data_IF_862159951560
#
_entry.id   IF_862159951560
#
_cell.length_a   1.000
_cell.length_b   1.000
_cell.length_c   1.000
_cell.angle_alpha   90.00
_cell.angle_beta   90.00
_cell.angle_gamma   90.00
#
_symmetry.space_group_name_H-M   'P 1'
#
loop_
_entity.id
_entity.type
_entity.pdbx_description
1 polymer ?
#
# COMPACT_ATOMS: atom_id res chain seq x y z
N UNK A 1 21.39 22.51 -0.53
CA UNK A 1 20.80 22.18 -1.74
C UNK A 1 18.96 21.78 -1.14
N UNK A 2 18.44 23.10 -1.86
CA UNK A 2 17.50 23.35 -1.64
C UNK A 2 16.61 22.05 -2.49
N UNK A 3 15.78 21.45 -1.57
CA UNK A 3 14.75 20.46 -2.03
C UNK A 3 13.41 20.95 -2.88
N UNK A 4 12.84 20.67 -3.45
CA UNK A 4 11.84 21.00 -4.03
C UNK A 4 10.34 19.87 -4.23
N UNK A 5 9.41 19.82 -3.80
CA UNK A 5 8.29 18.62 -3.49
C UNK A 5 7.68 18.82 -4.97
N UNK A 6 7.68 17.51 -5.58
CA UNK A 6 7.08 17.19 -7.35
C UNK A 6 5.99 18.29 -7.65
N UNK A 7 5.05 18.71 -5.84
CA UNK A 7 3.80 19.57 -7.03
C UNK A 7 4.48 20.84 -8.02
N UNK A 8 5.57 21.12 -7.03
CA UNK A 8 6.07 22.58 -7.40
C UNK A 8 7.04 22.12 -8.81
N UNK A 9 7.24 21.28 -8.98
CA UNK A 9 7.65 20.74 -9.99
C UNK A 9 6.36 20.72 -11.67
N UNK A 10 5.73 20.53 -11.49
CA UNK A 10 4.74 19.86 -12.28
C UNK A 10 4.17 21.67 -12.10
N UNK A 11 3.77 22.19 -11.65
CA UNK A 11 3.52 23.87 -11.51
C UNK A 11 4.62 24.60 -12.16
N UNK A 12 5.72 24.41 -12.00
CA UNK A 12 6.40 24.78 -13.15
C UNK A 12 6.63 24.64 -14.36
N UNK A 13 6.59 23.16 -14.60
CA UNK A 13 6.60 22.22 -15.83
C UNK A 13 5.29 22.76 -16.72
N UNK A 14 4.07 23.20 -16.03
CA UNK A 14 3.19 23.27 -16.49
C UNK A 14 3.20 24.85 -17.13
N UNK A 15 3.77 26.12 -16.38
CA UNK A 15 4.19 27.14 -17.13
C UNK A 15 4.94 27.39 -17.74
N UNK A 16 5.55 26.75 -18.32
CA UNK A 16 6.82 26.17 -19.24
C UNK A 16 5.96 25.60 -20.52
N UNK A 17 4.78 25.62 -20.78
CA UNK A 17 3.88 25.61 -21.72
C UNK A 17 3.72 26.66 -22.48
N UNK A 18 3.86 27.67 -21.79
CA UNK A 18 3.23 28.73 -21.75
C UNK A 18 4.22 30.35 -21.95
N UNK A 19 4.86 30.11 -21.21
CA UNK A 19 6.11 30.84 -20.62
C UNK A 19 7.47 30.78 -20.92
N UNK A 20 8.51 31.43 -20.91
CA UNK A 20 9.78 31.07 -21.12
C UNK A 20 10.54 30.98 -19.79
N UNK A 21 11.29 30.55 -19.45
CA UNK A 21 12.17 29.59 -18.12
C UNK A 21 12.48 31.30 -17.44
N UNK A 22 12.40 32.36 -17.49
CA UNK A 22 13.01 33.03 -16.99
C UNK A 22 11.31 34.32 -16.52
N UNK A 23 10.05 33.70 -17.12
CA UNK A 23 9.17 34.41 -16.52
C UNK A 23 8.77 33.21 -15.22
N UNK A 24 9.24 32.10 -15.27
CA UNK A 24 8.75 30.93 -14.41
C UNK A 24 9.96 30.73 -13.13
N UNK A 25 10.65 31.47 -13.59
CA UNK A 25 11.94 32.12 -12.58
C UNK A 25 11.44 32.96 -11.81
N UNK A 26 11.38 33.77 -12.06
CA UNK A 26 10.53 34.86 -11.22
C UNK A 26 9.20 35.32 -10.71
N UNK A 27 8.31 33.87 -11.12
CA UNK A 27 7.04 33.85 -10.65
C UNK A 27 7.19 32.61 -9.54
N UNK A 28 8.16 31.97 -9.31
CA UNK A 28 8.53 31.14 -8.46
C UNK A 28 9.11 31.31 -7.85
N UNK A 29 10.62 32.43 -7.97
CA UNK A 29 11.35 32.39 -7.37
C UNK A 29 12.54 31.50 -7.38
N UNK A 30 12.32 30.46 -7.91
CA UNK A 30 13.15 29.26 -8.60
C UNK A 30 14.54 29.73 -9.70
N UNK A 31 15.70 29.82 -9.10
CA UNK A 31 16.69 29.99 -10.31
C UNK A 31 16.05 28.99 -11.77
N UNK A 32 16.46 29.81 -12.65
CA UNK A 32 16.36 29.37 -14.17
C UNK A 32 17.19 27.87 -14.41
N UNK A 33 18.46 27.47 -13.82
CA UNK A 33 18.84 26.18 -14.18
C UNK A 33 18.30 25.25 -13.59
N UNK A 34 17.75 25.24 -12.40
CA UNK A 34 17.00 24.09 -11.53
C UNK A 34 15.58 23.92 -12.42
N UNK A 35 14.65 24.95 -12.95
CA UNK A 35 13.35 24.87 -13.84
C UNK A 35 14.42 24.12 -15.30
N UNK A 36 15.09 24.39 -15.71
CA UNK A 36 15.85 24.14 -16.84
C UNK A 36 15.87 22.76 -16.87
N UNK A 37 17.03 21.97 -15.69
CA UNK A 37 17.11 20.72 -15.20
C UNK A 37 15.71 19.68 -15.13
N UNK A 38 14.64 20.44 -14.58
CA UNK A 38 13.22 19.52 -14.02
C UNK A 38 12.64 19.47 -15.43
N UNK A 39 12.79 20.57 -16.70
CA UNK A 39 12.34 20.07 -18.42
C UNK A 39 13.18 19.24 -18.84
N UNK A 40 14.55 19.20 -18.64
CA UNK A 40 15.10 18.12 -19.16
C UNK A 40 14.82 16.61 -18.74
N UNK A 41 14.12 16.71 -17.47
CA UNK A 41 13.42 15.52 -16.59
C UNK A 41 12.25 15.34 -16.14
N UNK A 42 10.86 15.87 -17.81
CA UNK A 42 9.84 16.43 -17.41
C UNK A 42 9.31 15.07 -17.47
N UNK A 43 9.76 14.04 -18.47
CA UNK A 43 8.99 13.03 -19.04
C UNK A 43 8.49 12.04 -17.38
N UNK A 44 9.69 12.10 -16.55
CA UNK A 44 10.07 11.25 -15.48
C UNK A 44 9.06 11.87 -14.24
N UNK A 45 8.85 13.40 -14.34
CA UNK A 45 8.29 14.21 -12.96
C UNK A 45 6.57 14.03 -13.86
N UNK A 46 6.71 14.35 -14.54
CA UNK A 46 5.01 13.95 -15.15
C UNK A 46 4.32 12.45 -14.70
N UNK A 47 4.95 11.77 -14.88
CA UNK A 47 4.44 10.20 -15.06
C UNK A 47 4.64 10.19 -13.71
N UNK A 48 4.94 10.74 -12.25
CA UNK A 48 5.06 10.41 -11.82
C UNK A 48 3.68 10.29 -10.49
N UNK A 49 3.40 9.30 -9.99
CA UNK A 49 1.61 9.28 -9.10
C UNK A 49 1.91 8.66 -8.03
N UNK A 50 3.07 8.79 -7.55
CA UNK A 50 3.19 8.97 -5.63
C UNK A 50 2.79 10.45 -4.96
N UNK A 51 3.34 10.26 -3.78
CA UNK A 51 3.02 11.30 -3.10
C UNK A 51 3.18 12.68 -3.49
N UNK A 52 3.22 13.94 -4.07
CA UNK A 52 3.76 14.95 -4.84
C UNK A 52 4.37 16.06 -3.77
N UNK A 53 4.04 15.86 -2.74
CA UNK A 53 4.72 16.47 -1.38
C UNK A 53 6.33 15.52 -1.20
N UNK A 54 6.51 14.74 -1.93
CA UNK A 54 7.84 13.94 -1.86
C UNK A 54 8.68 15.17 -2.62
N UNK A 55 9.93 14.84 -2.76
CA UNK A 55 11.21 16.32 -3.29
C UNK A 55 12.07 15.70 -4.44
N UNK A 56 11.84 14.43 -4.28
CA UNK A 56 12.60 13.33 -5.60
C UNK A 56 11.79 12.27 -6.16
N UNK A 57 11.65 12.13 -7.56
CA UNK A 57 10.90 11.37 -8.19
C UNK A 57 11.24 10.03 -7.82
N UNK A 58 12.41 9.55 -7.83
CA UNK A 58 13.29 8.31 -6.65
C UNK A 58 13.75 8.70 -5.37
N UNK A 59 13.30 8.06 -4.84
CA UNK A 59 14.11 7.64 -3.50
C UNK A 59 15.59 8.14 -3.75
N UNK A 60 16.22 8.70 -3.46
CA UNK A 60 18.18 8.15 -3.36
C UNK A 60 18.41 7.25 -2.18
N UNK A 61 19.74 6.47 -2.88
CA UNK A 61 20.23 5.67 -2.29
C UNK A 61 20.52 4.57 -2.95
N UNK A 62 21.69 3.59 -2.85
CA UNK A 62 21.88 2.29 -3.46
C UNK A 62 20.38 1.44 -2.73
N UNK A 63 19.83 1.06 -4.11
CA UNK A 63 18.96 -0.18 -3.52
C UNK A 63 19.54 -1.12 -3.17
N UNK A 64 19.36 -1.83 -2.33
CA UNK A 64 19.57 -3.03 -1.92
C UNK A 64 18.98 -4.12 -2.60
N UNK A 65 19.59 -4.79 -3.52
CA UNK A 65 18.20 -5.86 -4.30
C UNK A 65 18.62 -7.17 -3.77
N UNK A 66 17.74 -7.66 -3.85
CA UNK A 66 17.38 -9.22 -3.54
C UNK A 66 17.84 -10.04 -4.81
N UNK A 67 18.29 -11.14 -4.43
CA UNK A 67 19.00 -11.78 -5.90
C UNK A 67 17.88 -12.33 -6.62
N UNK A 68 16.52 -13.16 -6.39
CA UNK A 68 15.90 -13.25 -6.73
C UNK A 68 14.22 -12.96 -6.69
N UNK A 69 14.14 -11.58 -7.25
CA UNK A 69 13.07 -10.97 -6.84
C UNK A 69 11.70 -11.84 -6.92
N UNK A 70 11.84 -11.98 -8.25
CA UNK A 70 10.38 -13.02 -8.75
C UNK A 70 9.83 -14.41 -7.89
N UNK A 71 10.89 -15.06 -7.58
CA UNK A 71 11.32 -16.18 -6.73
C UNK A 71 10.34 -16.20 -5.66
N UNK A 72 10.59 -14.72 -4.57
CA UNK A 72 10.22 -14.51 -3.56
C UNK A 72 8.80 -14.14 -3.76
N UNK A 73 8.47 -13.80 -4.88
CA UNK A 73 6.93 -12.89 -5.35
C UNK A 73 6.28 -14.11 -5.03
N UNK A 74 6.63 -14.92 -6.24
CA UNK A 74 6.20 -16.52 -6.20
C UNK A 74 5.31 -17.12 -5.41
N UNK A 75 6.22 -17.17 -4.31
CA UNK A 75 6.39 -17.87 -2.76
C UNK A 75 5.59 -16.90 -1.70
N UNK A 76 5.58 -16.05 -1.93
CA UNK A 76 4.39 -15.14 -1.49
C UNK A 76 2.96 -15.19 -1.80
N UNK A 77 2.51 -14.97 -2.99
CA UNK A 77 1.16 -15.41 -4.16
C UNK A 77 1.10 -16.72 -3.36
N UNK A 78 1.72 -17.58 -3.53
CA UNK A 78 1.57 -19.38 -3.17
C UNK A 78 0.65 -19.13 -1.76
N UNK A 79 1.87 -18.52 -1.15
CA UNK A 79 1.18 -18.65 0.47
C UNK A 79 -0.35 -17.44 0.71
N UNK A 80 -0.45 -16.63 0.18
CA UNK A 80 -1.76 -15.84 -0.02
C UNK A 80 -2.85 -17.17 -0.41
N UNK A 81 -2.59 -17.34 -1.74
CA UNK A 81 -3.51 -18.56 -2.41
C UNK A 81 -4.41 -19.17 -1.28
N UNK A 82 -3.13 -20.38 -0.53
CA UNK A 82 -3.58 -20.94 0.42
C UNK A 82 -3.61 -20.57 1.77
N UNK A 83 -4.17 -19.12 1.12
CA UNK A 83 -4.88 -18.84 2.79
C UNK A 83 -4.03 -18.80 3.64
N UNK A 84 -2.52 -18.87 3.53
CA UNK A 84 -1.69 -19.17 4.81
C UNK A 84 -1.12 -17.58 5.41
N UNK A 85 -0.79 -17.87 6.86
CA UNK A 85 -0.29 -16.56 7.34
C UNK A 85 1.26 -16.70 7.15
N UNK A 86 1.56 -15.46 6.10
CA UNK A 86 2.78 -15.13 5.96
C UNK A 86 3.40 -14.23 6.87
N UNK A 87 4.54 -14.22 7.16
CA UNK A 87 5.20 -13.80 8.18
C UNK A 87 6.86 -13.66 7.93
N UNK A 88 7.37 -12.35 8.31
CA UNK A 88 8.73 -12.40 8.04
C UNK A 88 9.84 -13.66 8.28
N UNK A 89 8.82 -14.54 9.30
CA UNK A 89 9.63 -15.63 9.05
C UNK A 89 9.95 -16.75 8.60
N UNK A 90 8.50 -16.50 7.62
CA UNK A 90 8.52 -17.52 6.02
C UNK A 90 9.20 -16.97 5.07
N UNK A 91 9.20 -15.74 5.01
CA UNK A 91 10.15 -15.17 4.23
C UNK A 91 11.43 -15.24 4.72
N UNK A 92 11.92 -15.28 5.66
CA UNK A 92 13.44 -15.60 5.77
C UNK A 92 13.54 -17.07 5.66
N UNK A 93 12.79 -17.91 6.15
CA UNK A 93 12.76 -19.61 5.81
C UNK A 93 13.20 -19.85 4.54
N UNK A 94 11.86 -19.55 3.56
CA UNK A 94 12.33 -19.53 1.89
C UNK A 94 13.51 -18.64 1.75
N UNK A 95 14.29 -17.79 1.64
CA UNK A 95 15.66 -17.08 1.45
C UNK A 95 16.59 -18.25 2.34
N UNK A 96 16.61 -18.80 3.31
CA UNK A 96 17.58 -19.84 3.94
C UNK A 96 17.16 -20.66 3.31
N UNK A 97 16.54 -20.88 2.32
CA UNK A 97 16.22 -22.89 1.84
C UNK A 97 16.75 -22.76 -0.53
N UNK A 98 16.84 -21.18 -0.53
CA UNK A 98 16.84 -20.97 -1.74
C UNK A 98 18.13 -20.04 -2.26
N UNK A 99 17.94 -19.10 -1.12
CA UNK A 99 19.49 -17.65 -1.50
C UNK A 99 20.38 -17.79 -0.33
N UNK A 100 20.93 -19.19 0.09
CA UNK A 100 21.33 -19.30 1.50
C UNK A 100 22.63 -18.50 0.97
N UNK A 101 23.52 -18.91 0.08
CA UNK A 101 25.01 -18.12 -0.03
C UNK A 101 24.66 -16.73 -0.34
N UNK A 102 23.76 -15.98 -0.97
CA UNK A 102 23.38 -14.67 -0.70
C UNK A 102 23.16 -14.27 0.82
N UNK A 103 22.39 -14.93 1.49
CA UNK A 103 22.19 -14.58 2.79
C UNK A 103 23.33 -14.52 3.86
N UNK A 104 24.00 -15.17 3.62
CA UNK A 104 25.59 -15.43 4.15
C UNK A 104 26.18 -14.32 3.83
N UNK A 105 26.57 -14.34 2.84
CA UNK A 105 27.94 -12.84 1.73
C UNK A 105 26.57 -11.50 2.49
N UNK A 106 25.70 -11.42 2.70
CA UNK A 106 24.72 -10.34 2.61
C UNK A 106 25.25 -10.28 4.37
N UNK A 107 25.03 -11.40 5.56
CA UNK A 107 25.03 -10.69 6.87
C UNK A 107 26.55 -10.69 6.90
N UNK A 108 27.86 -11.04 6.12
CA UNK A 108 28.99 -10.57 6.19
C UNK A 108 29.40 -9.30 5.87
N UNK A 109 28.87 -8.62 5.21
CA UNK A 109 28.94 -7.53 4.52
C UNK A 109 28.29 -6.35 5.79
N UNK A 110 27.58 -6.45 7.20
CA UNK A 110 26.87 -6.05 7.69
C UNK A 110 27.49 -5.89 8.97
N UNK A 111 27.64 -4.51 9.37
CA UNK A 111 28.51 -4.46 10.86
C UNK A 111 27.88 -5.19 12.24
N UNK A 112 28.71 -5.70 12.41
CA UNK A 112 28.11 -6.61 13.98
C UNK A 112 27.16 -6.23 14.88
N UNK A 113 26.06 -7.89 14.57
CA UNK A 113 25.08 -7.16 15.79
C UNK A 113 23.72 -6.36 14.34
N UNK A 114 24.33 -5.73 13.22
CA UNK A 114 23.32 -4.87 12.74
C UNK A 114 22.62 -5.95 11.57
N UNK A 115 23.05 -7.30 11.18
CA UNK A 115 22.57 -7.92 9.79
C UNK A 115 20.89 -8.46 9.73
N UNK A 116 21.02 -9.02 10.77
CA UNK A 116 19.49 -9.43 10.80
C UNK A 116 18.79 -7.80 11.23
N UNK A 117 18.81 -7.16 11.67
CA UNK A 117 18.19 -5.68 12.00
C UNK A 117 17.78 -5.14 10.13
N UNK A 118 18.93 -5.26 9.48
CA UNK A 118 19.03 -4.59 8.00
C UNK A 118 18.25 -6.08 7.23
N UNK A 119 18.45 -6.67 7.36
CA UNK A 119 17.57 -7.80 6.57
C UNK A 119 15.98 -7.67 6.64
N UNK A 120 15.43 -7.27 7.84
CA UNK A 120 14.16 -7.20 8.46
C UNK A 120 13.67 -6.24 7.58
N UNK A 121 14.96 -4.71 7.56
CA UNK A 121 14.33 -3.93 6.76
C UNK A 121 14.13 -4.10 5.11
N UNK A 122 15.23 -4.92 4.57
CA UNK A 122 15.22 -5.21 3.33
C UNK A 122 13.70 -5.49 2.81
N UNK A 123 13.59 -6.47 3.62
CA UNK A 123 12.34 -7.74 3.37
C UNK A 123 10.84 -6.97 3.36
N UNK A 124 10.94 -5.82 4.49
CA UNK A 124 9.73 -4.89 5.00
C UNK A 124 9.48 -3.37 3.31
N UNK A 125 10.93 -3.48 2.80
CA UNK A 125 10.85 -2.37 1.54
C UNK A 125 10.49 -3.25 0.57
N UNK A 126 10.57 -4.58 0.42
CA UNK A 126 10.55 -5.54 -0.63
C UNK A 126 8.85 -5.73 -0.73
N UNK A 127 8.58 -5.57 0.19
CA UNK A 127 7.08 -6.39 0.84
C UNK A 127 6.05 -4.74 0.01
N UNK A 128 6.90 -3.94 0.74
CA UNK A 128 6.15 -2.63 0.32
C UNK A 128 5.96 -2.45 -1.10
N UNK A 129 7.02 -2.43 -1.56
CA UNK A 129 7.48 -1.94 -3.47
C UNK A 129 6.38 -2.82 -4.03
N UNK A 130 6.06 -4.36 -3.60
CA UNK A 130 5.58 -5.04 -4.45
C UNK A 130 4.14 -4.85 -3.92
N UNK A 131 3.55 -3.70 -3.59
CA UNK A 131 1.88 -3.15 -2.96
C UNK A 131 1.48 -4.41 -1.68
N UNK A 132 2.22 -4.88 -0.82
CA UNK A 132 1.90 -5.83 0.01
C UNK A 132 2.15 -5.16 1.42
N UNK A 133 0.90 -5.15 2.18
CA UNK A 133 0.77 -3.49 3.47
C UNK A 133 0.84 -5.21 4.72
N UNK A 134 0.82 -4.95 5.93
CA UNK A 134 0.82 -5.84 7.25
C UNK A 134 -0.83 -5.09 7.21
N UNK A 135 -1.48 -6.72 7.28
CA UNK A 135 -2.71 -6.73 7.47
C UNK A 135 -3.03 -7.71 9.35
N UNK A 136 -4.46 -7.38 9.47
CA UNK A 136 -4.49 -7.94 10.92
C UNK A 136 -5.32 -9.12 10.21
N UNK A 137 -4.61 -10.50 11.00
CA UNK A 137 -5.26 -11.81 10.10
C UNK A 137 -6.81 -11.88 11.19
N UNK A 138 -7.49 -11.85 9.74
CA UNK A 138 -8.85 -12.02 10.20
C UNK A 138 -9.61 -13.55 10.02
N UNK A 139 -10.22 -14.12 10.78
CA UNK A 139 -10.91 -15.31 10.94
C UNK A 139 -12.10 -15.77 10.02
N UNK A 140 -12.33 -15.65 9.03
CA UNK A 140 -13.10 -16.36 7.84
C UNK A 140 -13.42 -17.73 8.80
N UNK A 141 -15.07 -18.22 8.62
CA UNK A 141 -15.05 -19.69 8.71
C UNK A 141 -15.31 -20.03 7.68
N UNK A 142 -15.05 -20.03 6.43
CA UNK A 142 -15.16 -20.49 5.22
C UNK A 142 -13.65 -20.10 4.27
N UNK A 143 -12.95 -20.83 3.82
CA UNK A 143 -12.16 -20.24 2.26
C UNK A 143 -12.61 -19.29 1.59
N UNK A 144 -11.53 -18.58 0.50
CA UNK A 144 -12.35 -17.98 -0.51
C UNK A 144 -12.81 -19.02 -1.55
N UNK A 145 -11.86 -19.97 -2.12
CA UNK A 145 -12.44 -21.10 -3.12
C UNK A 145 -13.79 -21.90 -2.41
N UNK A 146 -14.01 -22.05 -1.22
CA UNK A 146 -15.18 -22.48 -1.00
C UNK A 146 -16.33 -21.50 -1.01
N UNK A 147 -16.20 -20.34 -0.81
CA UNK A 147 -17.27 -19.12 -0.71
C UNK A 147 -17.24 -18.72 -1.83
N UNK A 148 -16.07 -19.33 -3.40
CA UNK A 148 -16.94 -18.89 -4.70
C UNK A 148 -17.56 -20.03 -5.24
N UNK A 149 -17.17 -21.16 -4.82
CA UNK A 149 -18.12 -22.31 -5.09
C UNK A 149 -19.60 -21.90 -4.96
N UNK A 150 -19.89 -22.18 -3.87
CA UNK A 150 -21.17 -21.69 -3.50
C UNK A 150 -21.97 -20.21 -4.03
N UNK A 151 -20.75 -19.75 -4.42
CA UNK A 151 -21.56 -18.16 -5.14
C UNK A 151 -21.85 -18.63 -6.28
N UNK A 152 -21.27 -19.30 -6.93
CA UNK A 152 -21.14 -19.81 -9.07
C UNK A 152 -22.35 -20.98 -8.83
N UNK A 153 -22.44 -21.30 -7.98
CA UNK A 153 -23.56 -23.06 -7.90
C UNK A 153 -24.82 -21.75 -7.73
N UNK A 154 -24.75 -21.17 -6.78
CA UNK A 154 -25.92 -20.04 -6.46
C UNK A 154 -26.28 -19.51 -7.76
N UNK A 155 -25.40 -18.52 -8.69
CA UNK A 155 -25.67 -18.02 -9.33
C UNK A 155 -26.01 -18.51 -10.81
N UNK A 156 -25.19 -20.23 -10.79
CA UNK A 156 -26.20 -20.97 -11.88
C UNK A 156 -27.51 -21.43 -11.73
N UNK A 157 -27.43 -21.68 -10.48
CA UNK A 157 -28.66 -22.28 -10.60
C UNK A 157 -30.72 -20.87 -10.65
N UNK A 158 -30.03 -19.62 -9.97
CA UNK A 158 -30.68 -18.61 -9.84
C UNK A 158 -30.79 -18.22 -11.45
N UNK A 159 -29.89 -18.24 -12.07
CA UNK A 159 -30.09 -17.62 -13.97
C UNK A 159 -31.03 -18.74 -14.12
N UNK A 160 -30.53 -20.26 -14.09
CA UNK A 160 -31.16 -21.11 -14.96
C UNK A 160 -32.92 -21.10 -13.66
N UNK A 161 -33.61 -20.68 -12.69
CA UNK A 161 -34.46 -20.94 -12.77
C UNK A 161 -35.55 -19.40 -12.57
N UNK A 162 -34.92 -18.35 -12.94
CA UNK A 162 -35.47 -17.07 -13.04
C UNK A 162 -35.18 -16.23 -14.35
N UNK A 163 -34.52 -17.11 -15.74
CA UNK A 163 -33.89 -16.41 -16.36
C UNK A 163 -35.03 -15.92 -17.50
N UNK A 164 -36.64 -15.75 -17.11
CA UNK A 164 -37.72 -15.72 -17.74
C UNK A 164 -38.20 -14.28 -17.13
N UNK A 165 -37.73 -13.77 -16.00
CA UNK A 165 -37.98 -12.69 -15.58
C UNK A 165 -37.15 -11.99 -16.02
N UNK A 166 -37.95 -10.66 -15.62
CA UNK A 166 -36.67 -9.32 -16.48
C UNK A 166 -36.07 -8.96 -15.27
N UNK A 167 -34.67 -8.03 -15.51
CA UNK A 167 -33.86 -7.84 -14.24
C UNK A 167 -35.09 -7.09 -13.14
N UNK A 168 -35.70 -5.86 -14.11
CA UNK A 168 -36.89 -5.09 -13.17
C UNK A 168 -37.59 -5.74 -12.21
N UNK A 169 -37.71 -6.80 -11.88
CA UNK A 169 -38.62 -7.73 -11.14
C UNK A 169 -37.74 -8.40 -9.94
N UNK A 170 -36.14 -8.28 -10.03
CA UNK A 170 -35.95 -8.82 -8.88
C UNK A 170 -35.02 -7.79 -8.12
N UNK A 171 -35.49 -8.12 -6.44
CA UNK A 171 -35.27 -7.18 -5.61
C UNK A 171 -34.14 -7.43 -4.49
N UNK A 172 -33.65 -7.12 -4.22
CA UNK A 172 -32.54 -6.82 -3.09
C UNK A 172 -32.96 -7.15 -1.79
N UNK A 173 -33.18 -7.76 -1.26
CA UNK A 173 -33.78 -7.95 0.27
C UNK A 173 -32.71 -8.07 0.84
N UNK A 174 -31.89 -7.22 1.96
CA UNK A 174 -31.44 -7.48 3.09
C UNK A 174 -31.46 -6.71 4.64
N UNK A 175 -31.13 -7.21 5.28
CA UNK A 175 -31.91 -6.41 6.60
C UNK A 175 -30.14 -5.63 7.15
N UNK A 176 -30.57 -4.48 6.64
CA UNK A 176 -29.41 -3.31 6.97
C UNK A 176 -29.53 -3.29 8.89
N UNK A 177 -28.48 -4.03 9.80
CA UNK A 177 -28.58 -4.08 10.86
C UNK A 177 -28.43 -2.97 11.27
N UNK A 178 -29.21 -1.49 11.90
CA UNK A 178 -29.03 -0.64 12.81
C UNK A 178 -27.94 -0.73 14.24
N UNK A 179 -26.80 -0.53 13.97
CA UNK A 179 -26.18 -0.27 15.44
C UNK A 179 -26.28 0.72 15.99
N UNK A 180 -26.78 0.25 16.98
CA UNK A 180 -27.00 1.43 18.39
C UNK A 180 -25.75 1.11 18.83
N UNK A 181 -24.82 2.11 18.86
CA UNK A 181 -23.65 2.41 20.17
C UNK A 181 -24.13 2.02 21.97
N UNK A 182 -24.82 0.86 21.80
CA UNK A 182 -25.46 0.74 23.51
C UNK A 182 -24.54 -0.49 24.27
N UNK A 183 -23.90 -0.40 25.59
CA UNK A 183 -23.67 1.68 25.42
C UNK A 183 -22.55 2.72 25.14
N UNK A 184 -23.01 3.76 24.86
CA UNK A 184 -22.31 4.43 23.67
C UNK A 184 -20.78 4.18 24.44
N UNK A 185 -19.89 3.91 23.26
CA UNK A 185 -18.46 4.06 23.69
C UNK A 185 -17.78 5.12 23.42
N UNK A 186 -18.31 6.37 23.00
CA UNK A 186 -17.83 8.09 23.16
C UNK A 186 -19.12 8.55 23.71
N UNK A 187 -18.91 9.60 25.13
CA UNK A 187 -19.64 10.26 25.60
C UNK A 187 -19.18 11.38 25.44
N UNK A 188 -20.41 12.23 25.17
CA UNK A 188 -19.39 14.05 25.12
C UNK A 188 -19.42 14.71 26.63
N UNK A 189 -18.29 15.06 26.95
CA UNK A 189 -17.84 15.60 27.91
C UNK A 189 -17.73 16.92 27.70
N UNK A 190 -17.82 18.07 28.62
CA UNK A 190 -16.71 19.38 28.49
C UNK A 190 -15.04 19.28 28.32
N UNK A 191 -14.90 20.26 27.08
CA UNK A 191 -13.46 20.39 27.13
C UNK A 191 -12.35 20.26 28.47
N UNK A 192 -11.70 18.94 29.26
CA UNK A 192 -10.84 19.08 30.20
C UNK A 192 -11.71 18.74 31.47
N UNK A 193 -13.07 18.69 31.56
CA UNK A 193 -14.00 17.91 32.27
C UNK A 193 -13.78 16.52 32.62
N UNK A 194 -14.48 15.60 33.74
CA UNK A 194 -14.28 14.07 33.47
C UNK A 194 -15.81 13.69 32.91
N UNK A 195 -15.43 12.55 32.53
CA UNK A 195 -15.86 11.51 31.71
C UNK A 195 -16.53 10.46 32.68
N UNK A 196 -16.29 10.32 33.25
CA UNK A 196 -16.57 8.67 34.50
C UNK A 196 -18.55 9.20 34.61
N UNK A 197 -18.72 7.56 33.85
CA UNK A 197 -20.25 7.19 33.86
C UNK A 197 -20.25 5.90 35.39
N UNK A 198 -21.43 5.99 35.67
CA UNK A 198 -22.11 5.42 36.91
C UNK A 198 -22.21 3.39 36.28
N UNK A 199 -22.05 3.02 37.22
CA UNK A 199 -21.74 1.35 37.09
C UNK A 199 -22.83 0.94 36.32
N UNK A 200 -24.09 1.34 36.90
CA UNK A 200 -25.49 0.88 35.85
C UNK A 200 -25.84 1.52 34.30
N UNK A 201 -25.02 2.39 33.93
CA UNK A 201 -25.15 2.63 32.23
C UNK A 201 -23.89 1.72 31.27
N UNK A 202 -23.78 0.73 32.12
CA UNK A 202 -22.65 -0.07 31.15
C UNK A 202 -23.12 -1.35 30.91
#
# INVERSE_FOLDING_TARGET
>A
MRGYAISVKLDALAMMASMSDYKVSENLGIPRRTIRSWFDQRDEITAFQGNKKRMKVSPGGRREMFPDPEGLVDFIVEMRVRERALTTTHIINWIKRYQSQWLRLYLVDKQTGTGYQSLLRLLQQFCRRHGYSRQRAGHRKKSHAALAEVRDEFAEEFHRLYSAFHDDSVYNVDETGFYYDMPPKYIWSIRGGDAKVSSGEK
#
